data_IF_918631669789
#
_entry.id   IF_918631669789
#
_cell.length_a   1.000
_cell.length_b   1.000
_cell.length_c   1.000
_cell.angle_alpha   90.00
_cell.angle_beta   90.00
_cell.angle_gamma   90.00
#
_symmetry.space_group_name_H-M   'P 1'
#
loop_
_entity.id
_entity.type
_entity.pdbx_description
1 polymer ?
#
# COMPACT_ATOMS: atom_id res chain seq x y z
N UNK A 1 -11.78 -6.18 0.45
CA UNK A 1 -11.44 -7.05 1.14
C UNK A 1 -11.45 -7.62 3.06
N UNK A 2 -11.73 -9.09 2.70
CA UNK A 2 -11.68 -9.46 3.73
C UNK A 2 -10.31 -9.97 4.23
N UNK A 3 -10.23 -10.21 5.43
CA UNK A 3 -9.17 -10.72 6.26
C UNK A 3 -8.22 -11.59 5.37
N UNK A 4 -8.74 -13.08 5.06
CA UNK A 4 -8.24 -13.76 4.55
C UNK A 4 -7.81 -13.68 2.99
N UNK A 5 -8.40 -13.18 2.28
CA UNK A 5 -7.63 -12.38 1.21
C UNK A 5 -6.83 -11.50 0.94
N UNK A 6 -6.73 -10.81 1.99
CA UNK A 6 -6.06 -9.70 2.04
C UNK A 6 -4.32 -10.81 2.65
N UNK A 7 -4.59 -11.97 3.60
CA UNK A 7 -3.72 -12.69 3.67
C UNK A 7 -2.86 -12.88 2.39
N UNK A 8 -3.66 -13.63 1.44
CA UNK A 8 -3.60 -14.26 0.19
C UNK A 8 -2.91 -13.29 -0.68
N UNK A 9 -3.32 -12.07 -0.63
CA UNK A 9 -2.60 -11.20 -1.39
C UNK A 9 -1.02 -10.28 -1.22
N UNK A 10 -0.65 -10.62 0.32
CA UNK A 10 0.74 -10.12 1.13
C UNK A 10 1.40 -11.05 0.45
N UNK A 11 1.03 -12.63 0.57
CA UNK A 11 1.94 -13.49 0.44
C UNK A 11 2.79 -13.76 -0.90
N UNK A 12 2.70 -12.89 -2.05
CA UNK A 12 2.91 -12.88 -3.40
C UNK A 12 4.30 -12.46 -2.66
N UNK A 13 5.48 -13.48 -3.86
CA UNK A 13 7.16 -13.46 -3.63
C UNK A 13 7.45 -11.97 -4.06
N UNK A 14 6.56 -11.14 -4.62
CA UNK A 14 7.42 -9.62 -5.24
C UNK A 14 6.52 -8.65 -4.32
N UNK A 15 7.20 -7.59 -4.52
CA UNK A 15 6.52 -6.76 -3.55
C UNK A 15 5.26 -6.23 -3.56
N UNK A 16 4.49 -6.10 -1.97
CA UNK A 16 3.03 -5.64 -2.35
C UNK A 16 3.36 -4.27 -1.58
N UNK A 17 2.90 -2.86 -2.46
CA UNK A 17 2.39 -1.44 -1.75
C UNK A 17 1.11 -1.73 -1.73
N UNK A 18 0.60 -1.52 0.06
CA UNK A 18 -0.80 -1.45 0.42
C UNK A 18 -0.26 0.02 0.99
N UNK A 19 -1.59 0.74 0.29
CA UNK A 19 -2.24 2.10 0.58
C UNK A 19 -3.19 2.08 1.38
N UNK A 20 -3.06 2.83 2.59
CA UNK A 20 -4.22 2.50 3.80
C UNK A 20 -4.76 4.33 3.53
N UNK A 21 -5.81 4.19 3.06
CA UNK A 21 -6.75 5.61 2.58
C UNK A 21 -7.89 5.84 2.74
N UNK A 22 -8.73 7.19 2.89
CA UNK A 22 -9.94 7.50 3.28
C UNK A 22 -10.22 8.63 2.10
N UNK A 23 -12.01 8.28 2.22
CA UNK A 23 -12.24 9.26 1.02
C UNK A 23 -12.40 10.61 1.13
N UNK A 24 -12.40 11.06 2.49
CA UNK A 24 -12.30 12.43 3.28
C UNK A 24 -10.51 13.08 3.71
N UNK A 25 -9.77 12.20 3.21
CA UNK A 25 -8.48 12.71 3.46
C UNK A 25 -8.12 12.85 2.07
N UNK A 26 -7.74 14.53 2.08
CA UNK A 26 -6.86 15.47 1.27
C UNK A 26 -5.89 14.84 0.53
N UNK A 27 -4.58 14.88 1.59
CA UNK A 27 -2.92 13.97 1.14
C UNK A 27 -3.55 12.81 0.21
N UNK A 28 -4.11 11.40 0.64
CA UNK A 28 -4.64 10.92 -0.04
C UNK A 28 -5.26 10.86 -1.46
N UNK A 29 -5.69 11.80 -1.51
CA UNK A 29 -6.23 12.15 -3.34
C UNK A 29 -5.03 12.56 -4.04
N UNK A 30 -4.14 13.52 -3.52
CA UNK A 30 -3.09 13.63 -4.34
C UNK A 30 -2.09 12.29 -4.46
N UNK A 31 -1.87 11.21 -3.45
CA UNK A 31 -1.24 10.28 -3.99
C UNK A 31 -2.06 9.33 -5.04
N UNK A 32 -3.21 9.83 -5.30
CA UNK A 32 -4.01 8.21 -5.78
C UNK A 32 -3.26 8.65 -7.81
N UNK A 33 -3.09 9.76 -8.44
CA UNK A 33 -1.93 9.75 -9.24
C UNK A 33 -0.96 9.60 -9.34
N UNK A 34 -0.19 9.57 -8.17
CA UNK A 34 1.30 8.95 -7.77
C UNK A 34 0.75 7.31 -7.87
N UNK A 35 0.37 7.02 -7.31
CA UNK A 35 0.05 5.41 -7.38
C UNK A 35 -0.19 4.55 -8.41
N UNK A 36 -1.38 5.11 -9.35
CA UNK A 36 -1.40 4.82 -10.56
C UNK A 36 -0.32 4.96 -11.26
N UNK A 37 0.69 5.77 -11.08
CA UNK A 37 2.15 6.16 -11.88
C UNK A 37 3.09 4.72 -11.59
N UNK A 38 2.61 4.68 -10.36
CA UNK A 38 3.74 3.62 -9.68
C UNK A 38 3.25 2.24 -10.49
N UNK A 39 2.24 1.99 -10.20
CA UNK A 39 1.69 0.86 -10.62
C UNK A 39 2.10 0.32 -11.82
N UNK A 40 1.81 1.55 -12.86
CA UNK A 40 1.91 1.53 -14.31
C UNK A 40 3.82 1.33 -14.55
N UNK A 41 4.61 2.00 -14.05
CA UNK A 41 5.61 1.54 -14.34
C UNK A 41 6.53 0.39 -13.50
N UNK A 42 5.34 0.31 -12.37
CA UNK A 42 6.32 -0.92 -11.90
C UNK A 42 5.84 -2.51 -12.40
N UNK A 43 4.44 -2.33 -14.01
CA UNK A 43 4.18 -3.22 -13.92
C UNK A 43 4.15 -4.72 -13.56
N UNK A 44 4.03 -6.17 -13.89
CA UNK A 44 4.35 -7.15 -13.28
C UNK A 44 5.20 -7.38 -11.76
N UNK A 45 6.41 -6.25 -11.36
CA UNK A 45 7.47 -6.74 -10.70
C UNK A 45 6.97 -6.20 -9.07
N UNK A 46 5.97 -5.45 -9.02
CA UNK A 46 5.05 -5.08 -7.61
C UNK A 46 3.55 -4.88 -8.00
N UNK A 47 2.78 -5.08 -7.12
CA UNK A 47 1.77 -5.05 -6.99
C UNK A 47 0.95 -3.85 -6.01
N UNK A 48 0.20 -3.19 -6.39
CA UNK A 48 -0.37 -1.67 -6.09
C UNK A 48 -1.54 -2.29 -5.12
N UNK A 49 -2.19 -1.85 -3.94
CA UNK A 49 -3.34 -2.52 -3.51
C UNK A 49 -3.54 -1.33 -2.76
N UNK A 50 -5.02 -1.04 -3.02
CA UNK A 50 -5.56 0.33 -2.15
C UNK A 50 -6.56 -0.41 -1.13
N UNK A 51 -6.40 -0.13 0.31
CA UNK A 51 -7.25 -0.25 1.13
C UNK A 51 -8.56 0.35 2.16
N UNK A 52 -9.30 0.98 1.82
CA UNK A 52 -10.20 1.93 2.67
C UNK A 52 -10.40 1.65 3.98
N UNK A 53 -9.78 2.36 4.86
CA UNK A 53 -9.94 2.63 6.11
C UNK A 53 -11.46 2.39 7.19
N UNK A 54 -11.98 3.00 6.06
CA UNK A 54 -13.69 2.99 6.75
C UNK A 54 -14.37 2.44 6.52
N UNK A 55 -13.80 1.40 5.01
CA UNK A 55 -14.87 0.29 4.50
C UNK A 55 -14.02 -1.18 4.98
N UNK A 56 -12.79 -1.19 5.68
CA UNK A 56 -11.73 -2.03 5.69
C UNK A 56 -11.26 -2.01 7.17
N UNK A 57 -12.51 -2.06 8.34
CA UNK A 57 -12.11 -1.19 9.56
C UNK A 57 -11.31 -2.34 10.45
N UNK A 58 -11.51 -3.75 10.15
CA UNK A 58 -10.90 -4.70 10.52
C UNK A 58 -9.11 -4.99 10.05
N UNK A 59 -9.37 -4.63 9.24
CA UNK A 59 -7.71 -4.31 8.18
C UNK A 59 -6.99 -3.46 9.04
N UNK A 60 -7.81 -2.15 9.11
CA UNK A 60 -7.11 -1.12 9.78
C UNK A 60 -6.66 -1.30 11.26
N UNK A 61 -7.72 -2.09 11.56
CA UNK A 61 -6.95 -2.30 13.21
C UNK A 61 -6.22 -3.09 13.34
N UNK A 62 -6.17 -4.27 12.41
CA UNK A 62 -4.70 -5.37 12.66
C UNK A 62 -3.27 -5.03 12.24
N UNK A 63 -3.52 -3.34 11.36
CA UNK A 63 -2.07 -2.90 11.33
C UNK A 63 -2.16 -1.43 12.32
N UNK A 64 -2.95 -1.14 13.15
CA UNK A 64 -2.75 -0.01 13.18
C UNK A 64 -2.62 1.26 12.82
N UNK A 65 -3.24 0.99 11.60
CA UNK A 65 -3.65 2.98 11.17
C UNK A 65 -4.24 3.81 12.10
N UNK A 66 -3.57 4.38 12.30
CA UNK A 66 -3.42 5.47 13.28
C UNK A 66 -3.85 6.85 12.08
N UNK A 67 -3.31 7.16 11.07
CA UNK A 67 -3.70 8.04 10.08
C UNK A 67 -3.31 7.62 8.60
N UNK A 68 -4.07 8.60 7.50
CA UNK A 68 -4.45 8.16 6.45
C UNK A 68 -3.12 9.90 5.56
N UNK A 69 -2.75 9.41 4.57
CA UNK A 69 -2.43 7.65 3.96
C UNK A 69 -0.97 7.04 4.46
N UNK A 70 -1.42 5.88 4.69
CA UNK A 70 -0.20 4.72 5.30
C UNK A 70 -0.03 3.82 4.76
N UNK A 71 1.22 3.61 4.10
CA UNK A 71 1.96 2.74 3.29
C UNK A 71 3.02 1.64 3.75
N UNK A 72 2.35 0.17 3.61
CA UNK A 72 3.18 -0.45 4.07
C UNK A 72 3.52 -1.56 3.05
N UNK A 73 4.67 -2.09 2.48
CA UNK A 73 5.54 -2.86 1.92
C UNK A 73 5.24 -4.19 2.42
N UNK A 74 4.47 -5.35 1.38
CA UNK A 74 4.70 -6.75 2.15
C UNK A 74 5.19 -7.87 1.28
N UNK A 75 6.13 -8.85 1.57
CA UNK A 75 6.60 -9.50 0.60
C UNK A 75 6.71 -10.77 1.33
N UNK A 76 6.25 -12.16 0.71
CA UNK A 76 5.84 -13.43 1.33
C UNK A 76 5.66 -12.82 2.42
N UNK A 77 4.31 -12.93 3.14
CA UNK A 77 3.63 -12.26 3.59
C UNK A 77 4.11 -11.34 5.47
N UNK A 78 5.83 -11.14 4.65
CA UNK A 78 6.33 -10.19 5.66
C UNK A 78 6.10 -8.71 5.49
N UNK A 79 6.09 -7.85 6.39
CA UNK A 79 6.23 -6.32 6.47
C UNK A 79 7.22 -5.43 6.37
N UNK A 80 7.81 -5.51 5.20
CA UNK A 80 9.28 -5.11 5.23
C UNK A 80 10.08 -3.52 5.32
N UNK A 81 8.28 -2.61 5.33
CA UNK A 81 8.74 -1.05 5.55
C UNK A 81 7.27 -0.68 5.51
N UNK A 82 7.30 0.68 6.33
CA UNK A 82 5.88 1.33 6.50
C UNK A 82 6.09 2.87 6.89
N UNK A 83 5.42 3.65 6.28
CA UNK A 83 5.54 5.67 6.01
C UNK A 83 3.99 5.49 6.22
N UNK A 84 3.95 6.78 7.13
CA UNK A 84 2.48 7.84 6.28
C UNK A 84 3.01 8.47 6.09
N UNK A 85 1.56 9.66 5.34
CA UNK A 85 1.79 10.76 4.98
C UNK A 85 2.20 10.65 3.22
N UNK A 86 2.48 12.16 2.65
CA UNK A 86 3.02 12.24 1.24
C UNK A 86 4.50 11.35 0.68
N UNK A 87 4.13 11.02 0.39
CA UNK A 87 5.67 10.30 -0.69
C UNK A 87 5.72 10.25 -2.21
N UNK A 88 7.07 10.44 -3.26
CA UNK A 88 6.87 10.82 -4.56
C UNK A 88 6.90 9.45 -5.20
N UNK A 89 6.39 9.70 -6.13
CA UNK A 89 6.76 8.93 -7.18
C UNK A 89 7.59 7.78 -6.92
N UNK A 90 9.42 8.59 -7.69
CA UNK A 90 10.30 7.95 -7.62
C UNK A 90 10.59 7.11 -6.16
N UNK A 91 10.43 8.10 -5.32
CA UNK A 91 10.66 7.35 -3.60
C UNK A 91 10.04 5.77 -3.71
N UNK A 92 8.73 5.76 -3.96
CA UNK A 92 7.80 4.34 -4.37
C UNK A 92 8.76 3.39 -4.92
N UNK A 93 8.79 3.60 -6.08
CA UNK A 93 9.40 2.88 -7.12
C UNK A 93 11.09 2.50 -7.09
N UNK A 94 11.59 3.31 -5.84
CA UNK A 94 13.04 2.87 -5.43
C UNK A 94 12.90 1.78 -4.35
N UNK A 95 12.42 2.56 -3.43
CA UNK A 95 11.86 1.48 -2.61
C UNK A 95 11.04 -0.07 -3.30
N UNK A 96 10.29 -0.04 -4.31
CA UNK A 96 9.71 -1.11 -4.59
C UNK A 96 10.67 -1.96 -5.34
N UNK A 97 11.79 -1.03 -5.60
CA UNK A 97 12.71 -1.99 -6.81
C UNK A 97 13.74 -2.67 -5.63
N UNK A 98 14.17 -1.84 -4.80
CA UNK A 98 15.20 -2.24 -3.66
C UNK A 98 14.88 -3.62 -2.91
N UNK A 99 12.81 -3.87 -3.29
CA UNK A 99 12.28 -4.75 -2.47
C UNK A 99 12.28 -5.70 -3.43
N UNK A 100 13.02 -6.25 -4.70
CA UNK A 100 12.46 -7.21 -5.66
C UNK A 100 12.90 -8.63 -4.73
#
# INVERSE_FOLDING_TARGET
MNMDRFKEVIQSPKPVLVDFYAEWCGPCQIMKPRLLDVAERMGEKAKVVEIDIDREKELAERYRIQSVPTFIIFKNGEQLWRQSGLISTIALIQLLTDYQ
#
